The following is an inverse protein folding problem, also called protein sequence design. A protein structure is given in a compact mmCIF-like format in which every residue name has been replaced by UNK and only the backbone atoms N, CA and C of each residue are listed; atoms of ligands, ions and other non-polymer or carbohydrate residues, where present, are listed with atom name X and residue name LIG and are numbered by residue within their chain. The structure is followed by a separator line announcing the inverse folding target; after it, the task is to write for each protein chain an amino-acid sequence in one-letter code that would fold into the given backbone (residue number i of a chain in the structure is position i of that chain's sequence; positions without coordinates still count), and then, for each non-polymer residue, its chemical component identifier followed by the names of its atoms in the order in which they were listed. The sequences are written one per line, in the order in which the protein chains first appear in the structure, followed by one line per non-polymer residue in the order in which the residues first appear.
data_IF_964997905971
#
_entry.id   IF_964997905971
#
_cell.length_a   1.000
_cell.length_b   1.000
_cell.length_c   1.000
_cell.angle_alpha   90.00
_cell.angle_beta   90.00
_cell.angle_gamma   90.00
#
_symmetry.space_group_name_H-M   'P 1'
#
loop_
_entity.id
_entity.type
_entity.pdbx_description
1 polymer ?
#
# COMPACT_ATOMS: atom_id res chain seq x y z
N UNK A 1 -0.53 9.39 17.95
CA UNK A 1 -0.71 9.07 17.68
C UNK A 1 1.09 9.29 17.27
N UNK A 2 0.94 7.89 16.92
CA UNK A 2 2.09 7.33 16.28
C UNK A 2 2.60 7.91 14.95
N UNK A 3 3.00 8.70 14.87
CA UNK A 3 3.44 9.04 13.44
C UNK A 3 4.34 8.32 12.97
N UNK A 4 4.90 7.43 13.17
CA UNK A 4 5.73 6.89 12.45
C UNK A 4 6.20 6.59 10.98
N UNK A 5 6.75 6.75 10.33
CA UNK A 5 6.84 6.01 9.25
C UNK A 5 7.19 4.89 8.87
N UNK A 6 6.58 3.96 7.83
CA UNK A 6 6.80 2.43 7.64
C UNK A 6 7.52 2.43 6.12
N UNK A 7 8.07 1.18 6.62
CA UNK A 7 8.62 0.93 5.14
C UNK A 7 8.20 0.32 3.82
N UNK A 8 8.33 -0.12 3.18
CA UNK A 8 7.89 -1.25 1.90
C UNK A 8 7.50 -2.39 2.83
N UNK A 9 8.86 -2.54 3.70
CA UNK A 9 8.75 -4.53 4.35
C UNK A 9 7.58 -3.99 4.79
N UNK A 10 7.60 -2.97 5.96
CA UNK A 10 6.94 -2.39 6.83
C UNK A 10 5.16 -3.11 6.28
N UNK A 11 4.50 -2.23 4.85
CA UNK A 11 3.63 -2.41 4.80
C UNK A 11 3.13 -3.44 3.97
N UNK A 12 4.37 -4.22 3.59
CA UNK A 12 4.17 -5.74 3.16
C UNK A 12 3.24 -6.45 4.35
N UNK A 13 3.85 -6.49 5.39
CA UNK A 13 3.65 -6.83 6.43
C UNK A 13 2.29 -6.74 7.06
N UNK A 14 1.87 -5.65 7.26
CA UNK A 14 0.82 -4.89 7.57
C UNK A 14 -0.51 -5.08 6.96
N UNK A 15 -0.18 -5.22 5.45
CA UNK A 15 -1.72 -5.47 4.51
C UNK A 15 -1.25 -7.25 4.04
N UNK A 16 -0.37 -7.57 4.49
CA UNK A 16 -0.20 -9.07 4.04
C UNK A 16 0.12 -9.34 2.60
N UNK A 17 0.84 -8.46 1.79
CA UNK A 17 1.23 -8.56 0.48
C UNK A 17 2.45 -8.48 -0.12
N UNK A 18 2.77 -8.61 -1.03
CA UNK A 18 3.86 -9.11 -1.41
C UNK A 18 4.34 -7.52 -1.73
N UNK A 19 6.05 -7.33 -2.00
CA UNK A 19 6.42 -6.30 -2.07
C UNK A 19 6.15 -5.93 -3.90
N UNK A 20 6.03 -6.63 -4.70
CA UNK A 20 5.58 -6.41 -5.88
C UNK A 20 4.37 -5.89 -6.28
N UNK A 21 2.83 -6.40 -4.88
CA UNK A 21 2.04 -5.53 -5.28
C UNK A 21 2.05 -4.23 -4.71
N UNK A 22 3.04 -4.23 -3.63
CA UNK A 22 3.41 -3.03 -2.90
C UNK A 22 3.56 -1.85 -4.19
N UNK A 23 4.44 -2.21 -4.71
CA UNK A 23 5.38 -1.06 -5.62
C UNK A 23 4.16 -1.52 -7.30
N UNK A 24 3.52 -1.97 -7.48
CA UNK A 24 2.51 -2.08 -8.47
C UNK A 24 1.10 -0.72 -7.90
N UNK A 25 0.47 -1.13 -6.97
CA UNK A 25 -0.26 -0.52 -6.60
C UNK A 25 0.61 1.35 -6.50
N UNK A 26 1.43 1.71 -6.01
CA UNK A 26 2.04 2.88 -6.08
C UNK A 26 1.90 3.33 -7.36
N UNK A 27 2.56 2.73 -8.33
CA UNK A 27 2.34 2.92 -9.88
C UNK A 27 0.87 2.80 -10.12
N UNK A 28 -0.11 1.76 -9.82
CA UNK A 28 -1.33 1.61 -10.69
C UNK A 28 -2.70 2.52 -9.91
N UNK A 29 -2.51 2.24 -8.47
CA UNK A 29 -3.59 2.40 -8.17
C UNK A 29 -3.46 3.62 -6.95
N UNK A 30 -2.49 4.78 -7.29
CA UNK A 30 -2.12 5.55 -6.46
C UNK A 30 -2.06 5.49 -4.81
N UNK A 31 -1.55 4.68 -4.50
CA UNK A 31 -1.18 4.41 -3.09
C UNK A 31 -0.44 5.37 -2.77
N UNK A 32 -0.79 6.08 -1.58
CA UNK A 32 -0.14 7.08 -0.63
C UNK A 32 0.89 6.71 -0.23
N UNK A 33 2.27 7.40 -1.27
CA UNK A 33 3.80 6.84 -0.52
C UNK A 33 4.49 8.02 -0.69
N UNK A 34 5.36 8.22 -0.17
CA UNK A 34 6.73 9.12 -0.35
C UNK A 34 7.64 8.92 -0.09
N UNK A 35 8.53 9.46 -1.13
CA UNK A 35 10.07 9.23 -1.46
C UNK A 35 10.93 9.40 -0.96
N UNK A 36 11.37 8.91 0.24
CA UNK A 36 12.47 9.42 0.61
C UNK A 36 13.92 8.79 0.48
N UNK A 37 14.81 9.72 -0.21
CA UNK A 37 16.03 9.08 -0.78
C UNK A 37 15.59 8.35 -1.94
N UNK A 38 16.28 7.03 -1.49
CA UNK A 38 15.78 6.02 -2.43
C UNK A 38 14.87 5.16 -2.31
N UNK A 39 14.33 4.94 -1.09
CA UNK A 39 12.94 3.92 -0.66
C UNK A 39 11.60 4.94 -0.48
N UNK A 40 10.63 3.79 -0.81
CA UNK A 40 9.61 4.76 -0.26
C UNK A 40 8.68 4.37 1.46
N UNK A 41 8.49 5.50 2.17
CA UNK A 41 8.06 5.67 2.95
C UNK A 41 6.49 5.51 2.41
N UNK A 42 5.77 5.01 4.11
CA UNK A 42 4.32 5.09 3.93
C UNK A 42 4.02 5.61 5.17
N UNK A 43 3.23 6.28 5.45
CA UNK A 43 2.23 6.86 6.89
C UNK A 43 0.97 5.89 7.28
N UNK A 44 0.86 5.39 8.30
CA UNK A 44 -0.22 4.55 8.41
C UNK A 44 -1.50 5.14 7.87
N UNK A 45 -1.72 6.31 8.73
CA UNK A 45 -3.15 6.45 8.70
C UNK A 45 -3.44 7.01 7.07
N UNK A 46 -2.82 7.64 6.13
CA UNK A 46 -2.90 7.64 4.87
C UNK A 46 -3.52 5.56 4.11
N UNK A 47 -2.15 5.16 4.41
CA UNK A 47 -2.75 3.91 3.76
C UNK A 47 -4.04 3.55 4.24
N UNK A 48 -4.37 3.55 5.49
CA UNK A 48 -5.70 2.98 5.77
C UNK A 48 -6.98 3.86 5.30
N UNK A 49 -6.95 5.11 5.07
CA UNK A 49 -7.62 5.80 4.53
C UNK A 49 -7.46 5.53 2.84
N UNK A 50 -6.51 5.56 2.44
CA UNK A 50 -6.70 4.69 0.98
C UNK A 50 -7.00 3.31 0.82
N UNK A 51 -7.06 2.41 1.78
CA UNK A 51 -7.55 1.15 1.66
C UNK A 51 -8.97 1.26 1.75
N UNK A 52 -9.66 1.84 2.36
CA UNK A 52 -10.68 2.17 3.24
C UNK A 52 -11.58 2.97 2.03
N UNK A 53 -10.78 3.42 1.24
CA UNK A 53 -12.03 4.25 -0.29
C UNK A 53 -11.54 3.07 -0.95
N UNK A 54 -11.04 2.29 -1.00
CA UNK A 54 -10.94 1.05 -1.95
C UNK A 54 -10.19 1.09 -2.88
N UNK A 55 -8.71 2.02 -2.93
CA UNK A 55 -7.61 2.02 -3.19
C UNK A 55 -7.13 0.32 -3.45
N UNK A 56 -7.00 0.00 -2.80
CA UNK A 56 -6.48 -1.37 -2.76
C UNK A 56 -7.39 -2.64 -3.56
N UNK A 57 -8.58 -2.05 -3.19
CA UNK A 57 -9.53 -3.39 -3.98
C UNK A 57 -9.61 -3.00 -5.38
N UNK A 58 -9.34 -4.46 -6.07
CA UNK A 58 -9.53 -4.60 -7.22
C UNK A 58 -10.76 -4.77 -7.70
N UNK A 59 -11.62 -3.79 -8.05
CA UNK A 59 -12.61 -4.06 -8.72
C UNK A 59 -13.00 -4.43 -9.90
N UNK A 60 -12.46 -4.01 -11.02
CA UNK A 60 -12.48 -4.51 -12.01
C UNK A 60 -12.26 -5.82 -12.35
N UNK A 61 -11.48 -6.74 -11.48
CA UNK A 61 -11.41 -7.76 -12.11
C UNK A 61 -11.78 -8.71 -11.19
N UNK A 62 -12.13 -9.55 -10.86
CA UNK A 62 -12.09 -10.46 -9.98
C UNK A 62 -11.10 -10.69 -9.61
N UNK A 63 -10.75 -10.97 -8.39
CA UNK A 63 -9.98 -11.56 -8.06
C UNK A 63 -9.49 -12.27 -7.99
N UNK A 64 -8.85 -13.06 -8.38
CA UNK A 64 -7.98 -13.65 -8.01
C UNK A 64 -7.86 -14.38 -7.20
N UNK A 65 -8.26 -15.04 -6.43
CA UNK A 65 -8.09 -14.81 -5.97
C UNK A 65 -8.00 -15.09 -5.25
N UNK A 66 -7.59 -15.17 -4.88
CA UNK A 66 -7.86 -15.88 -4.40
C UNK A 66 -7.89 -15.82 -4.09
N UNK A 67 -7.88 -16.09 -3.64
CA UNK A 67 -8.05 -15.78 -3.37
C UNK A 67 -7.81 -16.31 -3.06
#
# INVERSE_FOLDING_TARGET
MDERWLTVDDICKYLNVSNETVYKWIEQRSMPGHRVGRRWMFKQDEVDEWVRSGGAADKSDKPDTEQ
#
